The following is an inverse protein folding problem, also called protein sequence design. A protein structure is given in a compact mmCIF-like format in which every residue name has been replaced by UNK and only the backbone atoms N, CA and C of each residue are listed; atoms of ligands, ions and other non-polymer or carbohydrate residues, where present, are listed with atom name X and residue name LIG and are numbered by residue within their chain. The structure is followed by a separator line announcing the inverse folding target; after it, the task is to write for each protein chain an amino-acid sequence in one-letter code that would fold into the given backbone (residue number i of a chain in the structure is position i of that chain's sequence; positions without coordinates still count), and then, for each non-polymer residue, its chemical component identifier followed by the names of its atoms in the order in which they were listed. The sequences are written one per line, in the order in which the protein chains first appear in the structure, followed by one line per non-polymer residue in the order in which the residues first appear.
data_IF_863090642783
#
_entry.id   IF_863090642783
#
_cell.length_a   1.000
_cell.length_b   1.000
_cell.length_c   1.000
_cell.angle_alpha   90.00
_cell.angle_beta   90.00
_cell.angle_gamma   90.00
#
_symmetry.space_group_name_H-M   'P 1'
#
loop_
_entity.id
_entity.type
_entity.pdbx_description
1 polymer ?
#
# COMPACT_ATOMS: atom_id res chain seq x y z
N UNK A 1 -40.76 -1.64 25.29
CA UNK A 1 -39.39 -0.73 26.14
C UNK A 1 -38.74 -2.18 26.14
N UNK A 2 -37.74 -2.61 25.26
CA UNK A 2 -36.67 -3.17 25.19
C UNK A 2 -35.68 -2.93 26.32
N UNK A 3 -35.58 -3.46 27.31
CA UNK A 3 -34.14 -3.48 28.25
C UNK A 3 -33.07 -4.63 28.01
N UNK A 4 -32.10 -4.75 27.36
CA UNK A 4 -30.87 -5.42 27.40
C UNK A 4 -29.75 -5.25 28.83
N UNK A 5 -29.38 -6.13 28.94
CA UNK A 5 -27.95 -6.77 29.82
C UNK A 5 -27.07 -7.23 29.57
N UNK A 6 -26.21 -6.45 29.34
CA UNK A 6 -25.18 -7.03 28.83
C UNK A 6 -24.07 -7.22 30.70
N UNK A 7 -23.31 -8.75 30.76
CA UNK A 7 -22.70 -9.14 31.23
C UNK A 7 -20.97 -9.46 30.75
N UNK A 8 -19.88 -8.50 31.51
CA UNK A 8 -18.37 -8.82 31.04
C UNK A 8 -17.87 -9.31 32.08
N UNK A 9 -17.02 -10.19 31.71
CA UNK A 9 -15.58 -9.70 32.94
C UNK A 9 -14.46 -8.35 32.71
N UNK A 10 -14.54 -7.97 33.68
CA UNK A 10 -13.19 -7.03 33.53
C UNK A 10 -12.20 -7.31 33.29
N UNK A 11 -11.93 -8.77 33.63
CA UNK A 11 -10.29 -9.18 33.31
C UNK A 11 -9.75 -9.24 31.81
N UNK A 12 -10.92 -9.43 31.11
CA UNK A 12 -11.19 -9.35 29.75
C UNK A 12 -11.30 -7.88 28.70
N UNK A 13 -12.34 -7.22 29.25
CA UNK A 13 -12.87 -6.25 28.57
C UNK A 13 -12.89 -4.51 29.49
N UNK A 14 -12.35 -3.84 28.47
CA UNK A 14 -12.74 -2.28 29.45
C UNK A 14 -13.92 -1.90 29.59
N UNK A 15 -14.47 -0.98 29.88
CA UNK A 15 -15.53 -0.31 29.72
C UNK A 15 -16.36 0.70 28.32
N UNK A 16 -14.82 0.80 27.85
CA UNK A 16 -15.14 1.51 26.35
C UNK A 16 -15.47 0.48 25.68
N UNK A 17 -14.63 -0.70 25.83
CA UNK A 17 -15.00 -2.03 24.75
C UNK A 17 -16.31 -2.58 25.18
N UNK A 18 -16.94 -2.47 26.07
CA UNK A 18 -18.61 -2.70 26.65
C UNK A 18 -19.08 -1.55 25.71
N UNK A 19 -19.50 -0.40 26.38
CA UNK A 19 -19.81 0.64 25.37
C UNK A 19 -19.98 0.67 24.02
N UNK A 20 -18.46 0.17 23.64
CA UNK A 20 -18.67 0.03 21.94
C UNK A 20 -19.60 -0.77 21.68
N UNK A 21 -19.61 -1.99 22.37
CA UNK A 21 -20.27 -3.61 22.20
C UNK A 21 -21.82 -3.42 21.97
N UNK A 22 -22.13 -2.33 23.26
CA UNK A 22 -23.78 -1.98 23.49
C UNK A 22 -24.41 -1.15 22.11
N UNK A 23 -23.37 -0.50 21.73
CA UNK A 23 -23.75 0.56 20.50
C UNK A 23 -24.13 0.11 18.98
N UNK A 24 -22.99 -1.21 19.13
CA UNK A 24 -23.46 -2.16 18.00
C UNK A 24 -24.17 -3.06 17.76
N UNK A 25 -24.27 -3.33 18.58
CA UNK A 25 -25.42 -4.31 18.89
C UNK A 25 -26.73 -3.14 18.62
N UNK A 26 -27.05 -2.35 19.49
CA UNK A 26 -27.99 -1.30 19.24
C UNK A 26 -28.34 -1.05 17.76
N UNK A 27 -27.21 -1.10 16.82
CA UNK A 27 -27.30 -0.39 15.62
C UNK A 27 -27.47 -2.02 14.84
N UNK A 28 -27.12 -3.02 15.26
CA UNK A 28 -27.94 -4.25 14.73
C UNK A 28 -29.16 -4.25 14.72
N UNK A 29 -29.74 -4.42 16.27
CA UNK A 29 -31.11 -4.46 16.27
C UNK A 29 -32.34 -3.10 15.38
N UNK A 30 -31.94 -1.80 15.50
CA UNK A 30 -32.07 -1.39 14.70
C UNK A 30 -32.09 -1.57 12.90
N UNK A 31 -31.14 -2.39 13.01
CA UNK A 31 -31.00 -2.80 11.26
C UNK A 31 -31.81 -3.94 10.81
N UNK A 32 -32.16 -4.54 11.99
CA UNK A 32 -33.03 -5.65 11.28
C UNK A 32 -34.50 -5.19 11.46
N UNK A 33 -34.65 -4.06 12.34
CA UNK A 33 -36.05 -4.12 12.59
C UNK A 33 -36.91 -2.97 11.97
N UNK A 34 -36.20 -2.37 11.21
CA UNK A 34 -36.23 -0.83 10.54
C UNK A 34 -36.48 -1.18 9.24
N UNK A 35 -36.35 -2.51 8.33
CA UNK A 35 -36.50 -2.87 7.42
C UNK A 35 -37.83 -3.55 7.34
N UNK A 36 -38.74 -3.41 8.89
CA UNK A 36 -40.46 -4.17 8.34
C UNK A 36 -40.93 -3.79 7.26
N UNK A 37 -41.19 -2.66 6.57
CA UNK A 37 -42.44 -2.15 5.69
C UNK A 37 -41.97 -2.52 4.39
N UNK A 38 -40.69 -3.40 4.10
CA UNK A 38 -40.56 -3.66 2.44
C UNK A 38 -39.77 -5.17 3.17
N UNK A 39 -41.16 -5.91 2.27
CA UNK A 39 -41.11 -7.40 2.30
C UNK A 39 -39.56 -7.66 1.10
N UNK A 40 -38.33 -7.70 1.82
CA UNK A 40 -37.11 -8.14 1.23
C UNK A 40 -36.50 -8.38 1.88
N UNK A 41 -36.27 -9.93 1.62
CA UNK A 41 -35.46 -11.14 2.84
C UNK A 41 -33.68 -10.53 2.79
N UNK A 42 -33.21 -9.45 3.71
CA UNK A 42 -32.12 -8.92 3.98
C UNK A 42 -31.22 -10.34 4.42
N UNK A 43 -30.38 -10.74 3.27
CA UNK A 43 -28.82 -11.71 3.93
C UNK A 43 -28.29 -10.86 5.51
N UNK A 44 -28.41 -12.03 6.18
CA UNK A 44 -27.53 -11.62 7.20
C UNK A 44 -25.94 -11.05 7.13
N UNK A 45 -25.28 -11.12 5.86
CA UNK A 45 -24.21 -10.27 5.60
C UNK A 45 -24.12 -9.26 5.03
N UNK A 46 -25.13 -8.34 4.74
CA UNK A 46 -25.78 -6.71 4.56
C UNK A 46 -25.98 -6.35 5.54
N UNK A 47 -25.63 -6.30 7.22
CA UNK A 47 -25.73 -6.32 8.25
C UNK A 47 -24.46 -5.52 8.52
N UNK A 48 -24.25 -4.09 8.81
CA UNK A 48 -23.04 -3.66 9.36
C UNK A 48 -23.01 -3.65 10.70
N UNK A 49 -22.09 -4.15 11.38
CA UNK A 49 -21.78 -3.68 12.72
C UNK A 49 -20.97 -2.66 12.83
N UNK A 50 -20.32 -1.93 11.95
CA UNK A 50 -19.24 -1.15 11.92
C UNK A 50 -20.44 0.68 12.54
N UNK A 51 -20.05 1.09 13.46
CA UNK A 51 -20.38 2.27 13.67
C UNK A 51 -19.90 3.32 13.06
N UNK A 52 -20.64 4.20 12.89
CA UNK A 52 -20.24 5.62 11.72
C UNK A 52 -19.24 6.26 12.10
N UNK A 53 -18.63 6.40 13.63
CA UNK A 53 -17.12 6.99 13.73
C UNK A 53 -15.86 6.17 13.61
N UNK A 54 -16.58 4.53 13.47
CA UNK A 54 -15.36 3.07 12.23
C UNK A 54 -15.40 3.85 11.18
N UNK A 55 -16.36 3.66 10.74
CA UNK A 55 -16.70 3.92 8.78
C UNK A 55 -15.88 5.35 8.97
N UNK A 56 -15.83 6.20 9.55
CA UNK A 56 -15.09 7.85 9.21
C UNK A 56 -13.41 7.66 9.59
N UNK A 57 -12.98 7.13 10.57
CA UNK A 57 -11.88 6.59 11.12
C UNK A 57 -11.36 5.52 9.83
N UNK A 58 -11.79 4.69 9.12
CA UNK A 58 -11.58 3.87 7.96
C UNK A 58 -10.97 5.15 6.96
N UNK A 59 -12.18 5.58 6.87
CA UNK A 59 -12.28 6.94 5.53
C UNK A 59 -11.13 7.17 5.52
N UNK A 60 -10.82 8.29 6.81
CA UNK A 60 -9.67 8.86 7.29
C UNK A 60 -8.00 8.46 7.16
N UNK A 61 -8.04 7.22 8.06
CA UNK A 61 -6.83 6.78 7.44
C UNK A 61 -6.70 5.97 6.38
N UNK A 62 -7.83 5.68 5.18
CA UNK A 62 -7.25 5.49 4.10
C UNK A 62 -7.39 6.29 2.89
N UNK A 63 -7.50 7.60 3.51
CA UNK A 63 -7.55 8.62 2.84
C UNK A 63 -6.05 8.83 1.99
N UNK A 64 -5.12 8.14 1.67
CA UNK A 64 -3.68 7.92 0.67
C UNK A 64 -4.21 8.36 -0.50
N UNK A 65 -5.15 9.31 -1.28
CA UNK A 65 -5.02 9.46 -2.55
C UNK A 65 -4.09 10.95 -2.63
N UNK A 66 -3.04 10.78 -3.35
CA UNK A 66 -2.19 11.89 -3.46
C UNK A 66 -2.08 11.87 -5.20
N UNK A 67 -1.92 13.00 -5.43
CA UNK A 67 -2.30 13.22 -7.10
C UNK A 67 -0.83 13.11 -7.68
N UNK A 68 -0.12 12.24 -8.41
CA UNK A 68 1.03 12.09 -9.04
C UNK A 68 1.31 13.03 -10.09
N UNK A 69 2.15 13.98 -9.82
CA UNK A 69 1.96 15.18 -10.63
C UNK A 69 2.80 14.83 -12.26
N UNK A 70 3.63 13.53 -12.39
CA UNK A 70 3.68 13.12 -13.66
C UNK A 70 2.54 12.24 -13.90
N UNK A 71 2.78 12.37 -15.31
CA UNK A 71 2.28 10.87 -15.59
C UNK A 71 2.82 9.65 -15.19
N UNK A 72 2.48 8.72 -15.33
CA UNK A 72 3.29 7.20 -14.49
C UNK A 72 4.43 6.87 -15.07
N UNK A 73 5.56 7.62 -14.99
CA UNK A 73 6.92 7.31 -15.40
C UNK A 73 7.56 6.15 -14.77
N UNK A 74 8.40 5.33 -15.68
CA UNK A 74 9.09 4.37 -14.95
C UNK A 74 10.33 4.46 -14.28
N UNK A 75 10.73 4.08 -13.17
CA UNK A 75 11.56 4.58 -11.98
C UNK A 75 12.78 4.71 -12.97
N UNK A 76 13.34 3.97 -14.39
CA UNK A 76 14.34 4.13 -15.23
C UNK A 76 14.24 5.51 -15.77
N UNK A 77 13.05 6.25 -16.33
CA UNK A 77 12.57 7.27 -16.77
C UNK A 77 13.39 8.48 -16.16
N UNK A 78 12.95 8.63 -14.65
CA UNK A 78 13.27 9.68 -13.91
C UNK A 78 14.49 9.93 -13.36
N UNK A 79 15.38 8.25 -13.58
CA UNK A 79 16.98 7.82 -13.52
C UNK A 79 17.37 8.89 -14.39
N UNK A 80 16.86 8.28 -15.88
CA UNK A 80 17.74 8.87 -16.84
C UNK A 80 17.79 10.25 -17.13
N UNK A 81 16.30 11.00 -16.59
CA UNK A 81 16.47 12.68 -16.90
C UNK A 81 17.57 13.36 -15.70
N UNK A 82 17.49 12.42 -14.22
CA UNK A 82 18.51 12.85 -12.87
C UNK A 82 19.93 12.93 -13.48
N UNK A 83 19.97 11.87 -14.31
CA UNK A 83 21.78 11.47 -14.92
C UNK A 83 21.89 12.71 -16.15
N UNK A 84 20.84 12.96 -17.05
CA UNK A 84 21.60 13.69 -17.72
C UNK A 84 21.31 15.29 -17.37
N UNK A 85 20.64 16.00 -16.44
CA UNK A 85 20.58 16.79 -15.65
C UNK A 85 21.50 16.88 -14.67
N UNK A 86 22.74 15.75 -14.35
CA UNK A 86 23.35 16.15 -13.35
C UNK A 86 24.38 14.94 -13.61
N UNK A 87 24.65 15.14 -14.57
CA UNK A 87 25.69 14.27 -14.81
C UNK A 87 26.93 13.73 -13.81
N UNK A 88 27.55 14.94 -13.35
CA UNK A 88 29.05 14.78 -12.36
C UNK A 88 28.70 14.56 -10.91
N UNK A 89 27.40 14.41 -10.54
CA UNK A 89 27.10 14.20 -9.33
C UNK A 89 27.18 12.54 -8.77
N UNK A 90 27.29 12.51 -7.91
CA UNK A 90 27.48 11.26 -7.42
C UNK A 90 26.43 10.42 -6.96
N UNK A 91 26.23 9.44 -7.64
CA UNK A 91 24.64 8.46 -7.75
C UNK A 91 24.82 7.39 -6.66
N UNK A 92 25.92 6.98 -6.57
CA UNK A 92 26.17 5.78 -5.46
C UNK A 92 27.79 5.59 -5.11
N UNK A 93 27.63 5.03 -3.79
CA UNK A 93 28.81 5.68 -2.91
C UNK A 93 29.31 4.00 -1.73
N UNK A 94 30.05 3.58 -2.23
CA UNK A 94 30.16 1.80 -0.95
C UNK A 94 32.00 2.02 -0.72
N UNK A 95 32.23 2.18 0.44
CA UNK A 95 33.34 2.44 0.65
C UNK A 95 34.25 3.65 0.76
N UNK A 96 34.72 3.65 -0.05
CA UNK A 96 36.01 4.11 -1.23
C UNK A 96 35.62 4.26 -2.16
N UNK A 97 34.68 3.55 -2.72
CA UNK A 97 34.31 3.72 -4.26
C UNK A 97 33.31 4.30 -4.75
N UNK A 98 33.35 5.52 -5.97
CA UNK A 98 31.99 5.82 -6.11
C UNK A 98 31.79 5.72 -7.11
N UNK A 99 30.45 5.94 -7.77
CA UNK A 99 30.09 6.49 -9.26
C UNK A 99 28.92 7.72 -9.69
N UNK A 100 29.48 8.51 -10.35
CA UNK A 100 28.65 9.39 -10.85
C UNK A 100 27.27 9.13 -11.66
N UNK A 101 26.05 9.35 -11.82
CA UNK A 101 25.11 9.15 -12.51
C UNK A 101 25.62 9.51 -13.78
N UNK A 102 26.60 9.85 -14.57
CA UNK A 102 26.92 9.68 -16.00
C UNK A 102 27.45 8.69 -16.35
N UNK A 103 28.24 8.07 -15.28
CA UNK A 103 28.87 6.50 -15.09
C UNK A 103 28.01 5.57 -14.93
N UNK A 104 26.79 5.25 -14.14
CA UNK A 104 25.69 4.52 -13.90
C UNK A 104 24.93 4.09 -15.05
N UNK A 105 24.86 5.54 -15.24
CA UNK A 105 23.74 5.66 -16.83
C UNK A 105 24.21 4.68 -18.28
N UNK A 106 25.64 4.92 -18.41
CA UNK A 106 26.65 4.35 -19.47
C UNK A 106 26.69 2.71 -18.88
N UNK A 107 26.91 2.48 -17.86
CA UNK A 107 26.89 0.84 -17.52
C UNK A 107 25.41 0.27 -17.38
N UNK A 108 24.84 0.75 -16.81
CA UNK A 108 23.14 0.19 -17.31
C UNK A 108 22.85 0.05 -18.34
N UNK A 109 23.03 1.02 -19.71
CA UNK A 109 22.28 1.18 -20.79
C UNK A 109 23.55 0.20 -21.74
N UNK A 110 24.78 -0.80 -21.24
CA UNK A 110 25.41 -1.48 -21.50
C UNK A 110 24.82 -2.99 -21.47
N UNK A 111 24.81 -2.49 -20.05
CA UNK A 111 24.14 -4.13 -19.44
C UNK A 111 22.62 -4.54 -20.46
N UNK A 112 21.77 -3.24 -20.43
CA UNK A 112 20.37 -3.46 -21.02
C UNK A 112 20.67 -4.21 -22.69
N UNK A 113 21.67 -3.57 -23.04
CA UNK A 113 21.84 -3.77 -24.82
C UNK A 113 22.85 -5.25 -24.84
N UNK A 114 23.05 -5.60 -23.97
CA UNK A 114 23.36 -7.36 -23.60
C UNK A 114 22.73 -7.65 -23.71
N UNK A 115 21.57 -7.77 -22.23
CA UNK A 115 20.21 -8.56 -22.26
C UNK A 115 19.37 -8.46 -23.55
N UNK A 116 19.48 -7.55 -23.89
CA UNK A 116 18.63 -7.54 -25.13
C UNK A 116 19.08 -8.55 -26.48
N UNK A 117 20.49 -8.06 -26.60
CA UNK A 117 21.01 -8.58 -28.27
C UNK A 117 21.51 -10.19 -27.67
N UNK A 118 21.99 -10.12 -26.30
CA UNK A 118 22.60 -11.84 -26.12
C UNK A 118 21.70 -12.74 -25.22
N UNK A 119 20.73 -12.14 -24.92
CA UNK A 119 19.90 -12.79 -24.02
C UNK A 119 18.48 -12.84 -24.32
N UNK A 120 18.16 -11.56 -25.21
CA UNK A 120 16.67 -11.94 -26.28
C UNK A 120 15.79 -11.83 -24.72
N UNK A 121 16.29 -10.55 -23.54
CA UNK A 121 15.46 -10.52 -22.55
C UNK A 121 14.36 -9.72 -23.21
N UNK A 122 13.02 -9.77 -22.54
CA UNK A 122 11.92 -9.04 -23.31
C UNK A 122 11.46 -8.70 -21.95
N UNK A 123 10.36 -7.25 -22.06
CA UNK A 123 9.31 -6.90 -20.90
C UNK A 123 8.48 -7.77 -20.32
N UNK A 124 8.46 -7.94 -19.16
CA UNK A 124 8.07 -9.24 -18.34
C UNK A 124 8.32 -10.48 -17.77
N UNK A 125 9.82 -10.48 -18.66
CA UNK A 125 10.76 -11.64 -18.07
C UNK A 125 11.78 -11.75 -17.10
N UNK A 126 11.70 -12.62 -16.28
CA UNK A 126 12.14 -12.88 -14.74
C UNK A 126 14.06 -13.00 -15.28
N UNK A 127 14.43 -11.99 -14.68
CA UNK A 127 15.94 -12.13 -14.64
C UNK A 127 16.49 -12.11 -13.43
N UNK A 128 17.52 -13.39 -12.77
CA UNK A 128 17.58 -13.55 -11.42
C UNK A 128 19.37 -12.73 -11.42
N UNK A 129 19.39 -12.49 -10.35
CA UNK A 129 20.50 -11.73 -9.96
C UNK A 129 21.09 -12.12 -8.88
N UNK A 130 22.14 -13.01 -9.00
CA UNK A 130 23.31 -13.61 -7.80
C UNK A 130 24.68 -13.04 -7.97
N UNK A 131 24.30 -11.75 -7.01
CA UNK A 131 25.87 -10.91 -7.04
C UNK A 131 26.42 -10.34 -5.51
N UNK A 132 26.98 -10.47 -4.91
CA UNK A 132 27.27 -9.86 -3.55
C UNK A 132 27.20 -8.58 -3.66
N UNK A 133 26.96 -7.51 -2.65
CA UNK A 133 27.09 -6.36 -2.37
C UNK A 133 28.19 -5.53 -2.84
N UNK A 134 27.83 -4.80 -3.77
CA UNK A 134 29.25 -4.26 -4.72
C UNK A 134 28.47 -3.08 -6.01
N UNK A 135 29.24 -1.82 -6.22
CA UNK A 135 28.94 -1.37 -7.17
C UNK A 135 27.95 -2.06 -8.12
N UNK A 136 28.46 -3.17 -8.78
CA UNK A 136 28.33 -3.87 -9.43
C UNK A 136 26.97 -4.58 -8.97
N UNK A 137 26.48 -4.86 -8.46
CA UNK A 137 24.72 -4.97 -7.86
C UNK A 137 23.90 -3.85 -8.20
N UNK A 138 24.35 -2.30 -8.34
CA UNK A 138 23.61 -1.39 -8.58
C UNK A 138 23.03 -0.89 -10.46
N UNK A 139 24.24 -1.46 -10.74
CA UNK A 139 24.47 -1.52 -12.33
C UNK A 139 23.43 -2.36 -13.37
#
# INVERSE_FOLDING_TARGET
QLSCTINASLDLFNVETIDKISQQFHSLLKQLFTSVDNQMERSMYEISLTLPNEQYLMQSMNNTQVSFRSPVTCVHHEFVYQAMKYPQKLAVELDEQSMTYAELLYYSQCLSLNLLYHYDVKSGDIVCQCVERSLAMVK
#
